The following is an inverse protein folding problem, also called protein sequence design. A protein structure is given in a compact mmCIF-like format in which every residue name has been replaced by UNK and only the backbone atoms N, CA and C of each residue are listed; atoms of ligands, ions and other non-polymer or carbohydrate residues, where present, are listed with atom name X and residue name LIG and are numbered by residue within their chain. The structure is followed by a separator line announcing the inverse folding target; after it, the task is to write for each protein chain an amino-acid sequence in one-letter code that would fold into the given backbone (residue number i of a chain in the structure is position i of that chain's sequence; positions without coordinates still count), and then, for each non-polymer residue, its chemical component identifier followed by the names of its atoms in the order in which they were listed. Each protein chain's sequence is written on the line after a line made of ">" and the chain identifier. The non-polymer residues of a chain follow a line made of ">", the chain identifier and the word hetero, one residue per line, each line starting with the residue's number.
data_IF_507337947340
#
_entry.id   IF_507337947340
#
_cell.length_a   1.000
_cell.length_b   1.000
_cell.length_c   1.000
_cell.angle_alpha   90.00
_cell.angle_beta   90.00
_cell.angle_gamma   90.00
#
_symmetry.space_group_name_H-M   'P 1'
#
loop_
_entity.id
_entity.type
_entity.pdbx_description
1 polymer ?
#
# COMPACT_ATOMS: atom_id res chain seq x y z
N UNK A 1 -29.39 23.90 -70.65
CA UNK A 1 -29.33 24.46 -69.47
C UNK A 1 -28.71 22.96 -69.16
N UNK A 2 -27.31 22.64 -68.86
CA UNK A 2 -26.50 22.08 -68.54
C UNK A 2 -25.85 22.55 -67.43
N UNK A 3 -25.75 21.37 -66.26
CA UNK A 3 -25.16 21.53 -65.15
C UNK A 3 -23.50 20.68 -65.20
N UNK A 4 -22.55 21.90 -64.81
CA UNK A 4 -21.64 20.71 -64.79
C UNK A 4 -21.14 19.77 -63.87
N UNK A 5 -21.06 18.53 -63.60
CA UNK A 5 -21.28 17.48 -62.64
C UNK A 5 -19.71 18.20 -61.93
N UNK A 6 -20.06 18.20 -60.49
CA UNK A 6 -18.08 18.30 -59.89
C UNK A 6 -17.87 17.08 -59.23
N UNK A 7 -16.90 16.48 -60.23
CA UNK A 7 -15.97 15.35 -60.10
C UNK A 7 -15.47 15.90 -58.64
N UNK A 8 -15.48 15.25 -57.84
CA UNK A 8 -14.78 15.65 -56.38
C UNK A 8 -13.67 13.95 -56.50
N UNK A 9 -12.65 14.75 -56.91
CA UNK A 9 -11.22 13.86 -56.49
C UNK A 9 -11.10 13.47 -55.09
N UNK A 10 -11.39 12.51 -54.75
CA UNK A 10 -11.14 11.97 -53.49
C UNK A 10 -9.54 11.18 -53.48
N UNK A 11 -8.99 12.47 -53.55
CA UNK A 11 -7.15 12.25 -53.21
C UNK A 11 -6.78 11.19 -52.00
N UNK A 12 -6.99 9.83 -53.00
CA UNK A 12 -5.68 8.67 -51.77
C UNK A 12 -4.72 9.49 -51.04
N UNK A 13 -5.26 9.30 -49.80
CA UNK A 13 -4.03 10.17 -48.67
C UNK A 13 -2.58 9.39 -49.12
N UNK A 14 -1.48 10.62 -48.90
CA UNK A 14 -0.37 9.76 -49.25
C UNK A 14 0.29 8.83 -48.77
N UNK A 15 0.90 7.63 -49.08
CA UNK A 15 1.33 6.74 -48.72
C UNK A 15 2.70 6.96 -47.11
N UNK A 16 3.18 7.97 -47.08
CA UNK A 16 3.50 8.49 -45.61
C UNK A 16 2.29 8.59 -44.12
N UNK A 17 1.28 9.31 -45.02
CA UNK A 17 0.13 9.88 -44.10
C UNK A 17 -0.20 8.41 -43.46
N UNK A 18 -0.21 7.09 -44.35
CA UNK A 18 -0.98 5.67 -44.00
C UNK A 18 0.53 5.37 -42.77
N UNK A 19 1.32 5.04 -43.00
CA UNK A 19 3.27 4.61 -42.49
C UNK A 19 2.87 5.38 -41.03
N UNK A 20 2.93 6.88 -40.96
CA UNK A 20 2.59 7.63 -39.91
C UNK A 20 1.57 7.16 -39.00
N UNK A 21 0.54 6.99 -39.32
CA UNK A 21 -0.77 6.61 -38.52
C UNK A 21 -0.56 4.92 -37.77
N UNK A 22 -0.57 4.64 -39.11
CA UNK A 22 0.13 3.13 -38.40
C UNK A 22 1.34 3.10 -37.28
N UNK A 23 2.11 3.47 -37.36
CA UNK A 23 3.03 3.87 -36.52
C UNK A 23 2.63 4.37 -35.56
N UNK A 24 2.03 5.23 -35.19
CA UNK A 24 1.14 5.91 -34.15
C UNK A 24 0.51 4.92 -33.29
N UNK A 25 -0.48 4.37 -34.16
CA UNK A 25 -1.02 3.16 -33.75
C UNK A 25 -0.30 2.18 -32.93
N UNK A 26 0.67 1.33 -33.49
CA UNK A 26 1.26 0.78 -33.54
C UNK A 26 1.78 0.79 -32.14
N UNK A 27 2.80 2.03 -31.49
CA UNK A 27 2.86 2.81 -30.13
C UNK A 27 1.90 2.93 -29.43
N UNK A 28 1.05 2.87 -29.58
CA UNK A 28 -0.37 3.08 -28.83
C UNK A 28 -0.22 1.85 -28.20
N UNK A 29 -0.50 0.91 -29.09
CA UNK A 29 -0.85 -1.15 -28.26
C UNK A 29 0.17 -1.43 -28.11
N UNK A 30 1.93 -0.28 -28.01
CA UNK A 30 2.95 -1.86 -27.40
C UNK A 30 2.74 -0.80 -25.80
N UNK A 31 3.10 0.53 -25.81
CA UNK A 31 3.03 1.24 -24.49
C UNK A 31 2.84 0.75 -23.35
N UNK A 32 1.41 0.37 -23.29
CA UNK A 32 0.74 -0.33 -22.12
C UNK A 32 0.95 -1.35 -21.97
N UNK A 33 1.44 -2.91 -22.79
CA UNK A 33 1.85 -3.76 -23.23
C UNK A 33 3.20 -3.75 -22.66
N UNK A 34 4.20 -3.05 -22.80
CA UNK A 34 5.58 -3.06 -21.99
C UNK A 34 5.77 -2.42 -20.87
N UNK A 35 4.53 -1.53 -20.52
CA UNK A 35 4.69 -0.99 -18.98
C UNK A 35 3.54 -2.17 -18.52
N UNK A 36 2.68 -2.75 -18.70
CA UNK A 36 2.14 -4.12 -18.01
C UNK A 36 3.56 -5.20 -17.43
N UNK A 37 3.94 -5.65 -18.24
CA UNK A 37 5.33 -6.13 -18.25
C UNK A 37 6.16 -5.90 -17.39
N UNK A 38 6.81 -4.80 -17.35
CA UNK A 38 7.37 -4.13 -16.61
C UNK A 38 6.63 -3.96 -15.24
N UNK A 39 5.46 -3.70 -14.53
CA UNK A 39 5.01 -3.86 -13.64
C UNK A 39 5.00 -5.58 -12.97
N UNK A 40 4.67 -6.17 -13.94
CA UNK A 40 4.39 -7.73 -13.58
C UNK A 40 5.84 -8.24 -13.31
N UNK A 41 6.96 -7.43 -13.98
CA UNK A 41 8.43 -7.92 -13.54
C UNK A 41 8.75 -7.15 -12.00
N UNK A 42 8.64 -6.03 -11.36
CA UNK A 42 8.11 -5.93 -10.60
C UNK A 42 7.91 -6.47 -9.30
N UNK A 43 7.14 -7.14 -9.29
CA UNK A 43 5.99 -7.98 -8.18
C UNK A 43 6.85 -9.51 -8.03
N UNK A 44 7.50 -9.63 -9.23
CA UNK A 44 7.98 -11.13 -9.21
C UNK A 44 9.30 -10.94 -8.05
N UNK A 45 9.84 -10.11 -7.26
CA UNK A 45 10.81 -10.05 -6.58
C UNK A 45 10.23 -9.19 -5.02
N UNK A 46 9.46 -9.70 -4.73
CA UNK A 46 9.18 -8.95 -3.61
C UNK A 46 9.81 -10.07 -2.42
N UNK A 47 10.61 -9.29 -1.05
CA UNK A 47 11.38 -9.70 -0.30
C UNK A 47 11.12 -9.08 1.01
N UNK A 48 10.61 -9.95 2.41
CA UNK A 48 10.37 -8.96 3.83
C UNK A 48 12.01 -8.93 4.32
N UNK A 49 12.41 -7.64 4.56
CA UNK A 49 13.71 -7.39 4.98
C UNK A 49 13.95 -6.53 5.97
N UNK A 50 14.66 -6.84 6.82
CA UNK A 50 15.17 -5.57 7.79
C UNK A 50 16.39 -4.61 7.69
N UNK A 51 15.67 -3.53 8.07
CA UNK A 51 16.29 -2.07 7.60
C UNK A 51 16.67 -0.66 8.64
N UNK A 52 18.03 -0.95 9.30
CA UNK A 52 17.78 0.43 10.39
C UNK A 52 17.63 2.02 9.09
N UNK A 53 17.20 1.99 8.51
CA UNK A 53 16.92 3.45 7.77
C UNK A 53 15.69 3.86 7.66
N UNK A 54 14.90 2.89 8.85
CA UNK A 54 13.38 3.19 8.88
C UNK A 54 13.48 4.00 10.19
N UNK A 55 14.58 3.83 11.51
CA UNK A 55 14.06 3.92 12.80
C UNK A 55 13.10 4.93 13.11
N UNK A 56 13.36 5.81 12.21
CA UNK A 56 12.47 7.24 13.04
C UNK A 56 11.00 7.15 12.45
N UNK A 57 10.54 6.60 11.93
CA UNK A 57 9.67 6.57 10.86
C UNK A 57 8.14 6.16 11.97
N UNK A 58 8.64 5.57 13.18
CA UNK A 58 7.70 6.18 14.76
C UNK A 58 7.98 6.17 15.48
N UNK A 59 8.38 7.83 14.81
CA UNK A 59 8.77 8.86 16.37
C UNK A 59 7.50 9.18 16.90
N UNK A 60 6.47 8.49 17.36
CA UNK A 60 5.69 9.52 18.41
C UNK A 60 6.35 9.03 19.42
N UNK A 61 6.66 10.29 20.17
CA UNK A 61 7.06 10.57 22.17
C UNK A 61 7.08 9.31 22.97
N UNK A 62 5.72 9.11 22.56
CA UNK A 62 4.65 8.14 23.35
C UNK A 62 5.73 6.32 23.47
N UNK A 63 6.19 6.36 22.33
CA UNK A 63 6.38 4.99 21.80
C UNK A 63 8.39 4.80 21.77
N UNK A 64 9.12 5.55 22.12
CA UNK A 64 10.17 5.60 22.83
C UNK A 64 10.73 4.98 23.49
N UNK A 65 9.87 4.05 24.70
CA UNK A 65 10.33 3.75 25.81
C UNK A 65 10.57 1.95 25.19
N UNK A 66 12.39 1.86 25.31
CA UNK A 66 12.38 0.40 25.26
C UNK A 66 12.00 -0.62 25.71
N UNK A 67 11.00 -0.39 26.75
CA UNK A 67 10.78 -1.43 27.56
C UNK A 67 9.39 -2.34 27.00
N UNK A 68 8.98 -1.21 25.55
CA UNK A 68 7.95 -2.01 24.85
C UNK A 68 8.41 -2.66 23.79
N UNK A 69 9.92 -2.70 23.68
CA UNK A 69 10.36 -3.68 22.41
C UNK A 69 9.76 -3.28 20.99
N UNK A 70 9.72 -1.79 20.60
CA UNK A 70 9.10 -2.11 19.43
C UNK A 70 9.94 -2.07 18.02
N UNK A 71 9.85 -2.75 16.95
CA UNK A 71 10.06 -3.64 15.82
C UNK A 71 9.99 -2.21 14.91
N UNK A 72 11.25 -1.20 14.53
CA UNK A 72 10.82 -0.17 13.84
C UNK A 72 11.51 -0.61 12.86
N UNK A 73 12.19 -1.75 12.22
CA UNK A 73 13.33 -2.24 10.88
C UNK A 73 12.37 -3.30 9.76
N UNK A 74 11.35 -3.28 10.03
CA UNK A 74 10.66 -4.59 9.24
C UNK A 74 10.19 -3.71 8.07
N UNK A 75 10.64 -4.03 6.64
CA UNK A 75 10.80 -3.54 5.51
C UNK A 75 9.87 -4.70 4.44
N UNK A 76 9.68 -3.95 3.34
CA UNK A 76 9.16 -5.08 2.07
C UNK A 76 9.93 -4.56 1.00
N UNK A 77 10.92 -4.86 0.78
CA UNK A 77 11.29 -4.47 -0.52
C UNK A 77 11.01 -5.27 -2.18
N UNK A 78 10.25 -4.16 -3.04
CA UNK A 78 9.68 -4.22 -4.33
C UNK A 78 10.23 -3.62 -5.24
N UNK A 79 11.07 -4.42 -6.25
CA UNK A 79 11.53 -3.61 -7.32
C UNK A 79 12.75 -3.28 -7.09
N UNK A 80 13.54 -3.93 -6.02
CA UNK A 80 14.69 -2.99 -5.62
C UNK A 80 14.47 -1.64 -4.38
N UNK A 81 13.28 -1.42 -4.13
CA UNK A 81 13.05 -0.43 -3.21
C UNK A 81 12.48 -0.80 -1.87
N UNK A 82 12.82 -0.31 -1.12
CA UNK A 82 12.58 -0.83 0.73
C UNK A 82 11.51 0.38 0.87
N UNK A 83 10.03 -0.42 1.37
CA UNK A 83 9.11 0.47 1.76
C UNK A 83 8.86 0.09 3.43
N UNK A 84 9.12 0.67 4.48
CA UNK A 84 8.55 0.49 5.56
C UNK A 84 7.35 -0.10 5.99
N UNK A 85 7.39 -1.47 6.81
CA UNK A 85 6.01 -1.76 6.99
C UNK A 85 5.58 -0.90 9.07
N UNK A 86 4.41 -0.56 8.79
CA UNK A 86 4.03 -0.45 10.12
C UNK A 86 4.79 -0.73 11.14
N UNK A 87 4.95 0.36 12.13
CA UNK A 87 5.36 -0.07 13.67
C UNK A 87 4.90 -1.25 14.28
N UNK A 88 5.45 -2.31 14.80
CA UNK A 88 4.88 -3.43 15.46
C UNK A 88 5.50 -3.60 17.16
N UNK A 89 4.92 -4.68 17.88
CA UNK A 89 5.54 -4.74 19.44
C UNK A 89 6.56 -6.33 18.87
N UNK A 90 8.00 -6.56 18.89
CA UNK A 90 8.44 -7.78 18.73
C UNK A 90 7.90 -9.05 19.59
N UNK A 91 7.48 -8.61 20.85
CA UNK A 91 6.26 -9.27 21.70
C UNK A 91 5.29 -8.57 22.07
N UNK A 92 4.03 -9.02 21.20
CA UNK A 92 3.04 -8.02 21.67
C UNK A 92 2.24 -8.66 22.97
N UNK A 93 2.38 -9.59 23.67
CA UNK A 93 2.01 -10.21 24.82
C UNK A 93 2.79 -9.66 25.93
N UNK A 94 4.18 -9.93 25.68
CA UNK A 94 4.88 -8.70 26.79
C UNK A 94 4.46 -7.16 26.57
N UNK A 95 4.01 -6.90 25.58
CA UNK A 95 3.83 -5.03 25.31
C UNK A 95 2.78 -5.54 26.06
N UNK A 96 1.58 -5.99 26.63
CA UNK A 96 0.13 -5.69 27.05
C UNK A 96 0.15 -6.03 28.12
N UNK A 97 1.57 -7.02 28.74
CA UNK A 97 1.80 -6.86 30.25
C UNK A 97 2.49 -5.69 30.68
N UNK A 98 3.32 -5.59 29.71
CA UNK A 98 4.30 -3.57 30.16
C UNK A 98 3.06 -2.80 30.12
N UNK A 99 2.23 -2.05 29.52
CA UNK A 99 1.57 -1.59 29.94
C UNK A 99 0.36 -1.65 30.81
N UNK A 100 -0.41 -2.31 31.28
CA UNK A 100 -0.77 -3.24 32.36
C UNK A 100 0.05 -2.62 33.46
N UNK A 101 1.39 -2.78 33.41
CA UNK A 101 2.28 -2.54 35.08
C UNK A 101 2.43 -0.92 34.87
N UNK A 102 2.42 -0.51 33.72
CA UNK A 102 3.07 0.89 34.00
C UNK A 102 2.07 2.08 33.37
N UNK A 103 1.33 1.52 32.90
CA UNK A 103 0.07 2.55 32.43
C UNK A 103 -1.25 2.50 33.43
N UNK A 104 -1.58 3.53 34.16
CA UNK A 104 -3.15 3.55 34.92
C UNK A 104 -4.15 3.48 34.46
N UNK A 105 -4.56 2.04 33.78
CA UNK A 105 -5.74 1.52 33.42
C UNK A 105 -6.97 1.48 34.09
N UNK A 106 -7.20 2.18 35.43
CA UNK A 106 -8.24 2.22 36.16
C UNK A 106 -9.53 2.75 35.12
N UNK A 107 -9.70 3.32 34.84
CA UNK A 107 -10.64 4.02 33.96
C UNK A 107 -11.24 2.63 32.90
N UNK A 108 -10.53 2.26 32.20
CA UNK A 108 -10.40 1.71 31.15
C UNK A 108 -11.16 -0.16 31.55
N UNK A 109 -10.94 -0.36 32.88
CA UNK A 109 -10.85 -1.61 33.49
C UNK A 109 -12.13 -1.52 34.07
N UNK A 110 -13.12 -0.06 34.39
CA UNK A 110 -14.59 -0.01 34.35
C UNK A 110 -15.29 -0.89 33.41
N UNK A 111 -15.22 -0.63 31.96
CA UNK A 111 -15.58 -0.64 31.17
C UNK A 111 -15.61 -2.14 30.45
N UNK A 112 -14.32 -2.43 30.50
CA UNK A 112 -13.82 -3.70 29.46
C UNK A 112 -13.82 -4.84 30.81
N UNK A 113 -13.71 -6.33 30.60
CA UNK A 113 -13.62 -7.33 30.69
C UNK A 113 -12.08 -7.56 31.26
N UNK A 114 -11.94 -8.06 32.39
CA UNK A 114 -10.33 -8.30 33.11
C UNK A 114 -9.91 -9.44 32.59
N UNK A 115 -8.35 -9.97 32.68
CA UNK A 115 -7.81 -9.33 32.01
C UNK A 115 -6.99 -8.50 31.33
N UNK A 116 -6.72 -7.20 30.79
CA UNK A 116 -5.89 -6.72 29.45
C UNK A 116 -5.25 -7.96 29.06
N UNK A 117 -5.27 -8.58 27.84
CA UNK A 117 -4.50 -9.69 27.19
C UNK A 117 -5.60 -9.56 25.71
N UNK A 118 -4.56 -10.68 25.03
CA UNK A 118 -4.91 -10.73 23.78
C UNK A 118 -6.28 -11.16 23.09
N UNK A 119 -7.36 -11.77 23.91
CA UNK A 119 -8.60 -11.95 23.83
C UNK A 119 -9.20 -10.61 24.46
N UNK A 120 -8.85 -9.59 25.42
CA UNK A 120 -10.05 -9.00 25.67
C UNK A 120 -9.54 -7.35 25.02
N UNK A 121 -8.27 -7.50 24.75
CA UNK A 121 -7.84 -5.80 24.22
C UNK A 121 -8.39 -5.63 23.17
N UNK A 122 -9.53 -5.98 22.43
CA UNK A 122 -10.24 -5.05 21.44
C UNK A 122 -11.39 -4.63 22.36
N UNK A 123 -11.93 -4.81 23.26
CA UNK A 123 -12.92 -4.28 23.70
C UNK A 123 -12.19 -2.70 23.94
N UNK A 124 -11.08 -2.76 24.84
CA UNK A 124 -10.32 -1.66 25.59
C UNK A 124 -9.79 -0.59 24.10
N UNK A 125 -9.31 -1.29 23.32
CA UNK A 125 -9.06 -0.37 22.02
C UNK A 125 -10.56 0.39 21.14
N UNK A 126 -11.38 -0.19 21.30
CA UNK A 126 -12.29 0.25 20.96
C UNK A 126 -13.43 1.39 21.82
N UNK A 127 -12.91 1.16 23.12
CA UNK A 127 -13.52 1.91 24.38
C UNK A 127 -12.46 3.73 24.10
N UNK A 128 -10.83 3.20 23.77
CA UNK A 128 -10.08 4.80 23.99
C UNK A 128 -10.15 4.94 22.72
N UNK A 129 -10.54 4.60 21.22
CA UNK A 129 -11.32 4.84 20.08
C UNK A 129 -12.55 5.82 20.04
N UNK A 130 -13.36 5.48 21.05
CA UNK A 130 -15.09 5.96 21.15
C UNK A 130 -14.36 7.11 22.19
N UNK A 131 -13.72 7.16 22.81
CA UNK A 131 -13.88 8.61 24.33
C UNK A 131 -12.45 8.72 24.47
N UNK A 132 -11.50 8.71 24.47
CA UNK A 132 -9.93 9.23 24.86
C UNK A 132 -8.95 9.44 23.78
N UNK A 133 -9.14 10.12 22.65
CA UNK A 133 -8.36 11.16 21.77
C UNK A 133 -7.91 12.01 22.86
N UNK A 134 -8.52 12.37 23.85
CA UNK A 134 -8.56 13.60 24.71
C UNK A 134 -7.62 13.21 26.11
N UNK A 135 -7.83 11.95 26.65
CA UNK A 135 -7.49 11.84 28.18
C UNK A 135 -5.98 10.73 28.02
N UNK A 136 -5.48 10.51 27.08
CA UNK A 136 -4.21 9.54 27.34
C UNK A 136 -3.49 9.23 25.47
N UNK A 137 -2.74 10.23 25.07
CA UNK A 137 -2.67 9.71 23.50
C UNK A 137 -1.58 8.35 24.03
N UNK A 138 -0.92 8.01 25.01
CA UNK A 138 0.47 6.76 24.73
C UNK A 138 -1.04 6.26 24.82
N UNK A 139 -1.54 5.62 25.83
CA UNK A 139 -2.82 4.21 25.27
C UNK A 139 -3.28 4.31 24.15
N UNK A 140 -3.51 5.42 23.01
CA UNK A 140 -4.06 5.17 22.18
C UNK A 140 -2.84 4.53 21.00
N UNK A 141 -1.87 5.43 21.12
CA UNK A 141 -0.97 4.90 20.12
C UNK A 141 -0.19 3.82 20.47
N UNK A 142 -0.21 3.22 21.89
CA UNK A 142 0.23 1.96 21.77
C UNK A 142 -1.02 0.96 21.21
N UNK A 143 -2.20 1.21 21.35
CA UNK A 143 -3.60 0.19 20.61
C UNK A 143 -3.06 0.49 18.89
N UNK A 144 -2.74 1.21 18.73
CA UNK A 144 -2.48 1.52 16.90
C UNK A 144 -1.35 0.48 16.78
N UNK A 145 -0.55 0.68 17.80
CA UNK A 145 0.74 -0.20 17.38
C UNK A 145 0.98 -1.85 17.27
N UNK A 146 -0.33 -1.79 18.10
CA UNK A 146 -0.05 -3.27 18.84
C UNK A 146 -1.32 -3.77 17.51
N UNK A 147 -2.43 -3.05 16.72
CA UNK A 147 -2.87 -3.55 15.70
C UNK A 147 -2.43 -3.60 14.49
N UNK A 148 -1.18 -2.72 13.98
CA UNK A 148 -0.30 -2.98 12.81
C UNK A 148 0.32 -4.01 12.87
N UNK A 149 0.56 -5.17 13.85
CA UNK A 149 0.86 -6.70 13.28
C UNK A 149 0.44 -7.32 12.79
N UNK A 150 -1.46 -7.47 12.91
CA UNK A 150 -1.74 -8.02 11.95
C UNK A 150 -2.39 -7.29 10.53
N UNK A 151 -2.00 -6.48 10.21
CA UNK A 151 -1.97 -5.29 9.47
C UNK A 151 -1.02 -5.86 8.58
N UNK A 152 0.37 -5.53 8.77
CA UNK A 152 1.63 -5.63 8.43
C UNK A 152 1.31 -7.46 8.24
N UNK A 153 1.02 -8.12 9.09
CA UNK A 153 0.67 -9.95 8.49
C UNK A 153 -0.14 -9.84 6.72
N UNK A 154 -1.56 -9.12 7.02
CA UNK A 154 -2.20 -8.88 5.76
C UNK A 154 -1.60 -7.92 4.64
N UNK A 155 -0.38 -7.36 4.49
CA UNK A 155 -0.13 -6.61 3.67
C UNK A 155 1.23 -7.71 2.98
N UNK A 156 2.19 -8.41 3.74
CA UNK A 156 3.28 -9.56 3.31
C UNK A 156 2.20 -10.73 3.00
N UNK A 157 1.34 -11.55 3.20
CA UNK A 157 0.12 -12.34 2.89
C UNK A 157 -0.44 -11.54 1.54
N UNK A 158 -0.85 -10.64 1.13
CA UNK A 158 -1.36 -9.98 -0.36
C UNK A 158 -0.51 -9.60 -0.90
N UNK A 159 1.24 -9.87 -0.56
CA UNK A 159 2.33 -9.08 -1.69
C UNK A 159 2.63 -10.53 -2.10
N UNK A 160 2.81 -11.22 -1.04
CA UNK A 160 2.92 -13.15 -2.05
C UNK A 160 1.91 -13.58 -2.50
N UNK A 161 0.96 -13.19 -2.40
CA UNK A 161 -0.21 -13.97 -3.18
C UNK A 161 0.26 -13.20 -4.71
N UNK A 162 -0.08 -11.64 -4.64
CA UNK A 162 0.40 -10.80 -6.26
C UNK A 162 1.94 -11.86 -6.86
N UNK A 163 2.58 -11.76 -5.94
CA UNK A 163 3.88 -12.18 -6.24
C UNK A 163 3.93 -13.63 -7.35
N UNK A 164 3.00 -14.44 -6.48
CA UNK A 164 2.43 -15.74 -7.61
C UNK A 164 1.86 -15.77 -8.67
N UNK A 165 0.96 -15.16 -8.20
CA UNK A 165 0.21 -14.41 -9.48
C UNK A 165 0.65 -13.86 -10.93
N UNK A 166 1.58 -12.71 -10.15
CA UNK A 166 2.91 -11.90 -11.15
C UNK A 166 3.42 -12.85 -12.19
N UNK A 167 4.10 -13.58 -11.34
CA UNK A 167 5.01 -14.96 -12.01
C UNK A 167 3.79 -15.95 -12.67
N UNK A 168 2.82 -15.99 -12.47
CA UNK A 168 2.26 -16.77 -13.47
C UNK A 168 1.44 -15.99 -14.50
N UNK A 169 1.63 -14.85 -14.85
CA UNK A 169 0.89 -14.02 -15.53
C UNK A 169 -0.39 -13.52 -15.64
N UNK A 170 -1.01 -13.80 -14.63
CA UNK A 170 -2.46 -13.65 -13.95
C UNK A 170 -2.50 -12.67 -12.79
N UNK A 171 -1.82 -11.54 -12.75
CA UNK A 171 -1.99 -10.13 -12.43
C UNK A 171 -2.83 -9.71 -13.09
N UNK A 172 -3.90 -9.13 -12.49
CA UNK A 172 -4.74 -8.14 -13.47
C UNK A 172 -4.45 -6.25 -12.82
N UNK A 173 -4.75 -5.43 -13.89
CA UNK A 173 -4.19 -3.89 -13.49
C UNK A 173 -5.55 -3.00 -12.51
N UNK A 174 -6.92 -3.96 -12.08
CA UNK A 174 -7.19 -3.65 -10.80
C UNK A 174 -6.60 -4.00 -9.77
N UNK A 175 -6.28 -5.15 -9.48
CA UNK A 175 -5.29 -5.87 -8.12
C UNK A 175 -4.16 -5.33 -8.38
N UNK A 176 -3.64 -4.28 -9.31
CA UNK A 176 -2.12 -3.52 -9.18
C UNK A 176 -2.82 -2.52 -8.09
N UNK A 177 -3.95 -1.35 -8.89
CA UNK A 177 -4.37 -0.51 -8.27
C UNK A 177 -5.42 -0.80 -6.39
N UNK A 178 -5.45 -1.77 -6.45
CA UNK A 178 -5.83 -1.96 -4.86
C UNK A 178 -4.16 -2.15 -3.96
N UNK A 179 -3.58 -2.47 -4.55
CA UNK A 179 -1.84 -2.05 -4.15
C UNK A 179 -1.43 -0.67 -4.09
N UNK A 180 -1.60 0.02 -4.34
CA UNK A 180 -1.58 1.27 -4.63
C UNK A 180 -2.32 2.01 -3.13
N UNK A 181 -3.42 1.58 -2.65
CA UNK A 181 -4.53 1.76 -1.56
C UNK A 181 -3.72 1.12 -0.55
N UNK A 182 -3.09 -0.22 -0.50
CA UNK A 182 -2.42 -0.45 0.98
C UNK A 182 -1.05 -0.14 1.77
N UNK A 183 -0.47 0.60 0.22
CA UNK A 183 0.85 1.64 0.77
C UNK A 183 0.26 2.49 0.55
N UNK A 184 0.06 3.84 2.29
CA UNK A 184 -0.56 5.18 2.49
C UNK A 184 1.07 6.02 1.50
N UNK A 185 1.31 7.35 1.06
CA UNK A 185 2.00 7.72 0.79
C UNK A 185 3.66 7.25 0.63
N UNK A 186 4.06 7.10 1.36
CA UNK A 186 5.24 6.50 2.22
C UNK A 186 6.17 5.74 0.43
N UNK A 187 5.49 4.80 0.06
CA UNK A 187 6.01 3.72 -0.75
C UNK A 187 6.14 4.62 -2.51
N UNK A 188 7.52 4.08 -2.92
CA UNK A 188 7.46 4.11 -4.67
C UNK A 188 6.54 2.92 -5.26
N UNK A 189 5.89 2.43 -4.36
CA UNK A 189 4.71 1.60 -5.38
C UNK A 189 3.22 1.60 -5.33
N UNK A 190 3.32 3.24 -4.49
CA UNK A 190 2.21 4.39 -4.57
C UNK A 190 2.43 5.32 -5.42
N UNK A 191 3.78 5.53 -5.60
CA UNK A 191 4.21 6.38 -7.11
C UNK A 191 4.04 5.68 -8.58
N UNK A 192 4.80 4.36 -8.69
CA UNK A 192 4.87 3.72 -9.49
C UNK A 192 3.22 3.29 -10.28
N UNK A 193 1.95 3.40 -8.89
CA UNK A 193 0.88 2.79 -9.18
C UNK A 193 -0.15 4.26 -9.58
N UNK A 194 -0.08 5.02 -8.71
CA UNK A 194 -0.23 6.29 -9.00
C UNK A 194 -0.25 7.16 -10.66
N UNK A 195 1.32 6.93 -11.13
CA UNK A 195 1.58 7.15 -12.68
C UNK A 195 0.89 6.05 -13.57
N UNK A 196 0.75 5.25 -13.14
CA UNK A 196 -0.04 3.93 -13.69
C UNK A 196 -1.25 4.10 -13.85
N UNK A 197 -1.98 4.40 -13.23
CA UNK A 197 -3.39 4.69 -12.33
C UNK A 197 -3.96 5.86 -13.62
N UNK A 198 -3.31 7.06 -13.02
CA UNK A 198 -3.05 8.65 -13.99
C UNK A 198 -3.30 8.21 -15.55
N UNK A 199 -2.26 7.14 -15.82
CA UNK A 199 -1.76 7.33 -17.59
C UNK A 199 -3.00 6.20 -18.07
N UNK A 200 -3.66 5.40 -17.04
CA UNK A 200 -4.98 4.96 -17.79
C UNK A 200 -5.67 5.12 -17.71
N UNK A 201 -6.31 6.53 -16.57
CA UNK A 201 -7.39 7.06 -16.95
C UNK A 201 -7.25 7.82 -17.89
N UNK A 202 -6.68 8.85 -18.25
CA UNK A 202 -6.15 9.48 -19.87
C UNK A 202 -6.35 8.82 -20.78
N UNK A 203 -5.64 7.69 -20.89
CA UNK A 203 -6.01 6.71 -22.23
C UNK A 203 -7.73 6.47 -22.70
N UNK A 204 -8.62 6.52 -21.91
CA UNK A 204 -9.81 6.26 -21.98
C UNK A 204 -10.80 8.01 -22.26
N UNK A 205 -10.09 8.61 -22.04
CA UNK A 205 -10.82 9.90 -22.95
C UNK A 205 -10.17 10.68 -24.34
#
# INVERSE_FOLDING_TARGET
>A
MERPSRIRIVGRPPRRVIAIAAAIVLAALLIPLGRALVVRAAYANVIVTSSDRWTDHCSDIATNDDSLAIDRTRAVTVNGEANPLMCTFRDPAAALRALRDTADLSDLQRHCILPLNALTWRCYAGWVAGNAPYDDPQVAAFFDIYENTADNDRIVTTLAAMQRRAKNGTLTDGQLGELAMLFPDYAPVSRYVRTYADDAATADE
#
